data_IF_674718941156
#
_entry.id   IF_674718941156
#
_cell.length_a   1.000
_cell.length_b   1.000
_cell.length_c   1.000
_cell.angle_alpha   90.00
_cell.angle_beta   90.00
_cell.angle_gamma   90.00
#
_symmetry.space_group_name_H-M   'P 1'
#
loop_
_entity.id
_entity.type
_entity.pdbx_description
1 polymer ?
#
# COMPACT_ATOMS: atom_id res chain seq x y z
N UNK A 1 84.41 1.20 15.34
CA UNK A 1 83.60 2.43 14.80
C UNK A 1 83.08 2.05 13.71
N UNK A 2 81.77 2.71 13.56
CA UNK A 2 80.77 2.50 12.05
C UNK A 2 79.25 2.63 12.40
N UNK A 3 78.37 3.49 13.13
CA UNK A 3 77.29 3.51 13.38
C UNK A 3 76.55 3.24 12.10
N UNK A 4 75.65 2.74 12.16
CA UNK A 4 74.23 2.96 11.71
C UNK A 4 73.34 2.31 11.74
N UNK A 5 71.76 2.50 12.65
CA UNK A 5 70.12 2.15 12.53
C UNK A 5 69.98 2.64 11.23
N UNK A 6 68.34 2.22 11.04
CA UNK A 6 67.30 2.17 10.53
C UNK A 6 66.60 1.24 10.47
N UNK A 7 65.61 0.66 10.88
CA UNK A 7 64.20 1.90 10.83
C UNK A 7 63.27 0.57 10.22
N UNK A 8 61.72 -0.18 11.48
CA UNK A 8 61.01 -0.47 10.85
C UNK A 8 60.08 -0.35 9.93
N UNK A 9 59.14 -1.05 9.02
CA UNK A 9 57.93 -0.46 8.27
C UNK A 9 57.05 -1.77 8.34
N UNK A 10 56.45 -2.09 9.58
CA UNK A 10 55.15 -3.15 9.49
C UNK A 10 54.40 -2.43 7.91
N UNK A 11 54.22 -3.37 7.37
CA UNK A 11 53.03 -3.33 6.49
C UNK A 11 51.56 -4.11 6.86
N UNK A 12 51.14 -3.29 7.87
CA UNK A 12 49.68 -3.86 7.71
C UNK A 12 48.72 -3.66 6.29
N UNK A 13 48.17 -4.88 6.09
CA UNK A 13 47.39 -5.53 5.26
C UNK A 13 46.01 -5.49 5.75
N UNK A 14 44.60 -4.06 5.60
CA UNK A 14 44.03 -3.76 6.36
C UNK A 14 43.10 -4.46 4.95
N UNK A 15 42.77 -6.05 5.31
CA UNK A 15 41.48 -6.50 4.70
C UNK A 15 40.37 -6.16 4.83
N UNK A 16 40.00 -5.33 3.52
CA UNK A 16 38.43 -4.43 3.08
C UNK A 16 37.47 -5.66 3.33
N UNK A 17 36.55 -6.10 3.89
CA UNK A 17 35.62 -6.79 3.80
C UNK A 17 34.62 -6.21 2.98
N UNK A 18 34.42 -6.87 2.29
CA UNK A 18 33.48 -6.82 1.03
C UNK A 18 31.71 -6.73 1.64
N UNK A 19 31.20 -5.94 2.36
CA UNK A 19 29.96 -6.38 3.04
C UNK A 19 28.93 -5.79 1.70
N UNK A 20 27.97 -7.16 1.11
CA UNK A 20 27.36 -7.29 -0.18
C UNK A 20 25.68 -6.58 0.98
N UNK A 21 25.70 -5.15 0.54
CA UNK A 21 24.62 -4.67 0.96
C UNK A 21 23.45 -4.80 0.18
N UNK A 22 22.63 -6.03 0.54
CA UNK A 22 21.29 -6.02 -0.04
C UNK A 22 20.56 -5.06 0.42
N UNK A 23 20.23 -4.22 -0.44
CA UNK A 23 19.31 -3.17 -0.63
C UNK A 23 18.12 -4.16 -0.54
N UNK A 24 17.22 -3.96 0.76
CA UNK A 24 16.10 -3.94 0.60
C UNK A 24 15.01 -2.87 -0.18
N UNK A 25 14.80 -3.00 -1.11
CA UNK A 25 13.90 -2.16 -2.01
C UNK A 25 12.54 -2.39 -1.23
N UNK A 26 12.93 -0.79 -0.51
CA UNK A 26 11.71 -0.14 -0.23
C UNK A 26 10.70 -0.30 -1.47
N UNK A 27 9.52 -1.27 -1.24
CA UNK A 27 8.42 -0.96 -1.91
C UNK A 27 7.91 0.44 -1.25
N UNK A 28 8.02 1.38 -2.88
CA UNK A 28 7.44 2.44 -2.17
C UNK A 28 6.01 2.81 -1.71
N UNK A 29 5.40 3.71 -1.32
CA UNK A 29 4.62 3.33 -1.06
C UNK A 29 3.78 3.95 -2.43
N UNK A 30 2.78 2.85 -2.62
CA UNK A 30 2.04 3.12 -3.79
C UNK A 30 1.43 3.84 -3.98
N UNK A 31 1.17 5.12 -4.85
CA UNK A 31 0.30 6.45 -5.08
C UNK A 31 -1.09 5.89 -5.63
N UNK A 32 -2.00 7.03 -5.10
CA UNK A 32 -3.63 6.49 -5.70
C UNK A 32 -3.70 7.35 -7.12
N UNK A 33 -3.80 6.41 -8.03
CA UNK A 33 -3.84 6.30 -9.34
C UNK A 33 -4.81 6.26 -10.23
N UNK A 34 -5.14 6.56 -11.23
CA UNK A 34 -5.99 6.13 -12.39
C UNK A 34 -5.58 4.89 -12.86
N UNK A 35 -6.42 3.40 -12.43
CA UNK A 35 -5.68 2.36 -12.69
C UNK A 35 -6.16 2.33 -14.33
N UNK A 36 -6.51 2.93 -14.98
CA UNK A 36 -6.72 2.83 -16.82
C UNK A 36 -5.63 3.39 -17.18
N UNK A 37 -4.49 3.63 -17.32
CA UNK A 37 -3.40 4.67 -17.88
C UNK A 37 -2.68 3.29 -18.23
N UNK A 38 -2.68 2.95 -19.09
CA UNK A 38 -1.79 1.83 -19.31
C UNK A 38 -1.50 0.46 -19.21
N UNK A 39 -1.88 -0.97 -19.92
CA UNK A 39 -1.71 -1.87 -19.33
C UNK A 39 -0.86 -2.52 -18.74
N UNK A 40 -0.79 -2.07 -17.19
CA UNK A 40 -0.03 -2.33 -15.93
C UNK A 40 -0.97 -2.33 -15.32
N UNK A 41 -1.13 -3.97 -14.81
CA UNK A 41 -1.74 -4.12 -13.69
C UNK A 41 -1.30 -4.06 -12.15
N UNK A 42 -1.57 -3.02 -11.28
CA UNK A 42 -1.22 -2.38 -10.03
C UNK A 42 -2.39 -3.60 -9.21
N UNK A 43 -1.36 -4.10 -8.03
CA UNK A 43 -1.33 -4.20 -6.75
C UNK A 43 -1.63 -3.37 -5.76
N UNK A 44 -3.32 -2.85 -5.17
CA UNK A 44 -3.35 -2.12 -3.71
C UNK A 44 -3.18 -2.99 -3.06
N UNK A 45 -2.60 -2.29 -1.88
CA UNK A 45 -2.19 -3.52 -0.23
C UNK A 45 -2.50 -2.05 0.43
N UNK A 46 -2.61 -2.92 1.56
CA UNK A 46 -3.08 -2.00 3.10
C UNK A 46 -2.05 -3.12 3.91
N UNK A 47 -1.18 -2.59 4.49
CA UNK A 47 0.17 -3.26 5.25
C UNK A 47 -0.01 -2.94 6.78
N UNK A 48 -0.24 -3.97 7.44
CA UNK A 48 0.24 -3.13 8.94
C UNK A 48 0.52 -4.09 9.27
N UNK A 49 2.00 -3.40 10.29
CA UNK A 49 2.91 -4.14 10.70
C UNK A 49 3.83 -5.40 10.54
N UNK A 50 4.05 -4.59 8.45
CA UNK A 50 4.80 -5.75 7.85
C UNK A 50 3.84 -6.79 7.33
N UNK A 51 3.16 -6.68 7.60
CA UNK A 51 1.98 -7.85 7.05
C UNK A 51 0.62 -7.00 6.20
N UNK A 52 0.22 -7.81 4.64
CA UNK A 52 -0.55 -7.56 4.20
C UNK A 52 -1.98 -7.87 4.84
N UNK A 53 -2.59 -7.00 5.35
CA UNK A 53 -4.07 -7.02 5.84
C UNK A 53 -5.27 -7.00 4.89
N UNK A 54 -5.11 -5.81 3.37
CA UNK A 54 -5.98 -6.05 2.47
C UNK A 54 -5.41 -5.89 1.32
N UNK A 55 -5.18 -7.00 0.44
CA UNK A 55 -5.15 -6.67 -1.05
C UNK A 55 -6.06 -6.45 -1.89
N UNK A 56 -6.34 -5.56 -3.09
CA UNK A 56 -6.90 -5.31 -3.97
C UNK A 56 -5.84 -5.51 -5.39
N UNK A 57 -6.91 -6.52 -6.49
CA UNK A 57 -5.78 -6.26 -7.28
C UNK A 57 -7.29 -6.32 -8.46
N UNK A 58 -6.41 -5.60 -9.83
CA UNK A 58 -7.84 -5.76 -11.16
C UNK A 58 -8.16 -6.70 -11.55
N UNK A 59 -9.44 -6.96 -11.76
CA UNK A 59 -9.59 -8.02 -12.89
C UNK A 59 -8.46 -8.11 -14.07
N UNK A 60 -8.98 -9.15 -14.76
CA UNK A 60 -8.35 -9.06 -16.33
C UNK A 60 -9.12 -8.35 -17.35
N UNK A 61 -8.21 -7.57 -17.80
CA UNK A 61 -9.32 -6.65 -18.60
C UNK A 61 -10.09 -5.24 -17.94
N UNK A 62 -9.55 -4.57 -16.99
CA UNK A 62 -10.12 -3.76 -16.32
C UNK A 62 -10.15 -2.62 -16.95
N UNK A 63 -9.94 -2.18 -18.21
CA UNK A 63 -10.74 -0.74 -18.89
C UNK A 63 -11.07 -1.37 -20.05
N UNK A 64 -12.30 -1.41 -20.55
CA UNK A 64 -13.03 -1.95 -21.17
C UNK A 64 -13.28 -0.98 -22.79
N UNK A 65 -12.09 0.12 -22.72
CA UNK A 65 -12.54 1.09 -23.14
C UNK A 65 -13.34 2.31 -23.09
N UNK A 66 -14.09 1.93 -22.05
CA UNK A 66 -15.42 2.08 -21.73
C UNK A 66 -15.48 3.46 -20.37
N UNK A 67 -14.03 2.89 -19.64
CA UNK A 67 -13.98 3.71 -18.23
C UNK A 67 -13.80 3.11 -17.34
N UNK A 68 -14.76 1.42 -17.09
CA UNK A 68 -15.28 1.10 -16.02
C UNK A 68 -13.69 0.27 -15.61
N UNK A 69 -13.47 0.22 -14.31
CA UNK A 69 -12.46 -0.28 -13.74
C UNK A 69 -13.27 -1.73 -13.13
N UNK A 70 -12.75 -2.90 -12.95
CA UNK A 70 -13.27 -3.75 -12.22
C UNK A 70 -12.05 -4.33 -11.27
N UNK A 71 -12.21 -4.72 -9.85
CA UNK A 71 -11.43 -5.44 -9.39
C UNK A 71 -12.07 -6.47 -8.06
N UNK A 72 -10.94 -7.25 -7.79
CA UNK A 72 -10.92 -8.31 -6.55
C UNK A 72 -10.48 -7.44 -5.25
N UNK A 73 -10.54 -8.06 -4.21
CA UNK A 73 -10.31 -7.59 -2.94
C UNK A 73 -10.37 -8.90 -2.12
N UNK A 74 -9.92 -8.50 -0.97
CA UNK A 74 -9.98 -10.01 -0.02
C UNK A 74 -8.91 -9.29 1.60
N UNK A 75 -9.47 -10.02 2.28
CA UNK A 75 -8.60 -9.91 3.69
C UNK A 75 -7.42 -10.70 3.55
N UNK A 76 -6.57 -10.69 4.17
CA UNK A 76 -5.27 -11.17 4.42
C UNK A 76 -4.97 -12.04 5.40
N UNK A 77 -6.01 -11.50 6.55
CA UNK A 77 -5.90 -12.47 8.33
C UNK A 77 -7.11 -13.01 8.60
N UNK A 78 -7.39 -13.42 8.97
CA UNK A 78 -8.48 -14.30 10.29
C UNK A 78 -9.03 -13.48 10.65
N UNK A 79 -10.47 -13.39 10.47
CA UNK A 79 -11.29 -12.64 11.75
C UNK A 79 -11.12 -11.32 10.78
N UNK A 80 -11.03 -10.94 9.76
CA UNK A 80 -11.22 -9.65 8.95
C UNK A 80 -11.93 -9.62 7.78
N UNK A 81 -12.82 -8.65 7.53
CA UNK A 81 -13.42 -8.30 6.54
C UNK A 81 -12.83 -7.13 5.85
N UNK A 82 -12.27 -7.59 4.64
CA UNK A 82 -12.28 -6.33 3.33
C UNK A 82 -13.51 -5.48 3.28
N UNK A 83 -12.76 -4.52 2.82
CA UNK A 83 -13.67 -2.98 2.53
C UNK A 83 -13.02 -2.13 1.56
N UNK A 84 -13.17 -1.87 0.26
CA UNK A 84 -12.75 -0.95 -1.03
C UNK A 84 -13.61 0.33 -0.66
N UNK A 85 -13.06 1.83 -0.19
CA UNK A 85 -13.93 2.74 -0.34
C UNK A 85 -13.30 3.74 -1.08
N UNK A 86 -13.62 3.75 -2.07
CA UNK A 86 -13.89 5.23 -3.43
C UNK A 86 -14.25 6.67 -3.55
N UNK A 87 -13.05 7.33 -3.38
CA UNK A 87 -13.47 8.66 -3.62
C UNK A 87 -13.36 9.33 -5.16
N UNK A 88 -14.78 9.93 -5.13
CA UNK A 88 -14.54 10.40 -6.79
C UNK A 88 -15.48 11.53 -6.57
N UNK A 89 -14.95 12.31 -7.19
CA UNK A 89 -15.58 13.73 -7.35
C UNK A 89 -16.89 14.33 -6.04
N UNK A 90 -15.95 13.83 -4.44
CA UNK A 90 -16.60 14.45 -3.65
C UNK A 90 -18.17 13.08 -3.08
N UNK A 91 -17.78 12.15 -3.90
CA UNK A 91 -18.69 11.03 -3.22
C UNK A 91 -17.61 9.97 -2.87
N UNK A 92 -18.30 9.42 -1.67
CA UNK A 92 -17.40 8.49 -1.60
C UNK A 92 -18.75 7.01 -1.77
N UNK A 93 -18.02 6.04 -1.88
CA UNK A 93 -18.83 4.95 -2.54
C UNK A 93 -17.92 3.97 -1.33
N UNK A 94 -18.47 2.42 -0.63
CA UNK A 94 -18.19 1.41 0.11
C UNK A 94 -18.43 0.45 -0.59
N UNK A 95 -18.08 -0.43 -0.67
CA UNK A 95 -17.79 -1.67 -1.05
C UNK A 95 -17.26 -2.90 0.11
N UNK A 96 -18.23 -3.61 0.04
CA UNK A 96 -18.41 -4.62 1.23
C UNK A 96 -17.36 -5.95 0.43
N UNK A 97 -16.64 -6.33 1.10
CA UNK A 97 -15.96 -7.06 0.81
C UNK A 97 -16.85 -8.64 2.06
N UNK A 98 -15.68 -9.97 1.62
CA UNK A 98 -16.06 -11.23 2.18
C UNK A 98 -15.43 -10.98 3.41
N UNK A 99 -15.90 -11.81 4.76
CA UNK A 99 -14.40 -12.49 5.85
C UNK A 99 -13.67 -13.23 5.23
N UNK A 100 -12.30 -13.15 5.45
CA UNK A 100 -11.54 -13.76 5.48
C UNK A 100 -11.34 -15.10 5.70
N UNK A 101 -11.09 -16.10 4.44
CA UNK A 101 -10.13 -16.14 3.17
C UNK A 101 -10.89 -15.40 2.34
N UNK A 102 -12.31 -15.29 2.11
CA UNK A 102 -13.15 -15.35 0.21
C UNK A 102 -12.53 -13.25 -0.26
N UNK A 103 -12.44 -14.19 -1.05
CA UNK A 103 -12.65 -12.37 -1.71
C UNK A 103 -13.93 -11.93 -2.50
N UNK A 104 -13.74 -10.83 -2.85
CA UNK A 104 -15.46 -10.08 -3.02
C UNK A 104 -14.60 -9.16 -4.27
N UNK A 105 -15.74 -9.17 -5.54
CA UNK A 105 -15.74 -8.17 -6.77
C UNK A 105 -15.83 -7.08 -6.59
N UNK A 106 -15.80 -6.05 -7.60
CA UNK A 106 -16.26 -4.50 -7.92
C UNK A 106 -15.74 -4.23 -8.52
N UNK A 107 -17.15 -3.07 -9.00
CA UNK A 107 -16.44 -2.63 -10.64
C UNK A 107 -17.24 -0.73 -10.23
N UNK A 108 -16.39 0.12 -10.85
CA UNK A 108 -16.91 1.20 -10.65
C UNK A 108 -16.71 2.59 -12.35
N UNK A 109 -17.28 3.32 -12.34
CA UNK A 109 -16.60 4.24 -13.84
C UNK A 109 -15.89 4.77 -13.26
N UNK A 110 -14.44 5.32 -13.90
CA UNK A 110 -13.22 6.00 -13.35
C UNK A 110 -13.08 6.45 -14.45
N UNK A 111 -13.70 7.47 -15.10
CA UNK A 111 -13.34 8.63 -16.11
C UNK A 111 -12.33 10.15 -15.84
N UNK A 112 -12.15 9.86 -14.13
CA UNK A 112 -11.52 10.73 -13.22
C UNK A 112 -10.26 10.59 -13.15
N UNK A 113 -9.15 11.90 -12.99
CA UNK A 113 -7.72 11.38 -12.77
C UNK A 113 -7.89 12.02 -11.26
N UNK A 114 -8.82 12.55 -10.32
CA UNK A 114 -8.62 13.25 -9.08
C UNK A 114 -9.61 12.46 -8.01
N UNK A 115 -9.69 11.16 -8.67
CA UNK A 115 -10.17 9.49 -8.37
C UNK A 115 -9.08 8.87 -7.51
N UNK A 116 -9.47 8.28 -5.99
CA UNK A 116 -8.90 7.50 -5.30
C UNK A 116 -9.48 6.46 -4.42
N UNK A 117 -8.76 5.15 -3.92
CA UNK A 117 -9.08 4.20 -3.40
C UNK A 117 -8.26 4.36 -2.10
N UNK A 118 -9.33 3.90 -1.07
CA UNK A 118 -9.04 2.95 0.25
C UNK A 118 -9.13 2.07 0.43
N UNK A 119 -8.40 1.26 1.03
CA UNK A 119 -8.06 -0.12 1.74
C UNK A 119 -8.77 -0.01 3.16
N UNK A 120 -9.84 -0.81 3.71
CA UNK A 120 -10.31 -1.14 5.04
C UNK A 120 -10.25 -2.03 5.44
N UNK A 121 -9.42 -2.33 6.83
CA UNK A 121 -9.99 -3.68 7.03
C UNK A 121 -10.97 -3.44 8.25
N UNK A 122 -12.48 -4.68 8.73
CA UNK A 122 -12.50 -4.37 9.87
C UNK A 122 -13.05 -5.46 10.65
N UNK A 123 -13.56 -5.74 11.90
CA UNK A 123 -13.78 -6.67 12.22
C UNK A 123 -14.56 -6.24 13.95
N UNK A 124 -15.59 -6.79 14.64
CA UNK A 124 -16.32 -6.44 15.90
C UNK A 124 -15.19 -5.46 16.30
N UNK A 125 -15.49 -4.15 16.81
CA UNK A 125 -14.66 -3.57 17.89
C UNK A 125 -12.97 -2.51 16.88
N UNK A 126 -12.78 -2.80 15.88
CA UNK A 126 -11.76 -2.65 15.56
C UNK A 126 -11.67 -2.78 14.01
N UNK A 127 -11.44 -1.44 13.14
CA UNK A 127 -11.15 -1.07 11.81
C UNK A 127 -9.89 -0.17 11.43
N UNK A 128 -9.08 -0.46 10.51
CA UNK A 128 -8.04 -0.22 10.05
C UNK A 128 -8.40 0.27 8.40
N UNK A 129 -7.96 1.64 8.47
CA UNK A 129 -8.11 1.75 6.53
C UNK A 129 -6.85 2.88 6.47
N UNK A 130 -6.73 2.85 4.91
CA UNK A 130 -4.99 3.42 4.35
C UNK A 130 -5.06 2.97 3.49
N UNK A 131 -3.64 2.95 3.19
CA UNK A 131 -2.78 2.26 1.60
C UNK A 131 -1.66 2.61 2.26
N UNK A 132 -1.28 1.19 1.09
CA UNK A 132 0.20 0.75 1.97
C UNK A 132 0.37 0.90 3.13
N UNK A 133 1.65 1.33 3.71
CA UNK A 133 1.87 1.66 5.27
C UNK A 133 1.50 2.66 5.71
N UNK A 134 0.94 3.33 5.14
CA UNK A 134 0.00 4.29 5.63
C UNK A 134 -1.36 4.35 6.42
N UNK A 135 -1.57 4.45 7.71
CA UNK A 135 -2.94 3.65 7.96
C UNK A 135 -3.63 4.82 9.05
N UNK A 136 -5.05 5.16 9.30
CA UNK A 136 -5.30 4.90 10.77
C UNK A 136 -6.27 3.79 10.72
N UNK A 137 -6.16 3.27 12.64
CA UNK A 137 -6.70 2.65 13.32
C UNK A 137 -7.40 2.69 14.45
N UNK A 138 -8.87 2.69 14.37
CA UNK A 138 -10.04 3.43 14.95
C UNK A 138 -10.65 2.14 15.64
N UNK A 139 -10.95 2.16 17.09
CA UNK A 139 -11.77 1.27 17.88
C UNK A 139 -13.14 1.61 18.48
N UNK A 140 -13.48 0.82 18.77
CA UNK A 140 -15.21 0.94 19.23
C UNK A 140 -15.93 1.16 18.39
N UNK A 141 -17.39 1.62 18.72
CA UNK A 141 -18.92 1.38 17.91
C UNK A 141 -18.38 2.46 16.48
N UNK A 142 -18.92 1.84 15.73
CA UNK A 142 -18.82 2.79 14.27
C UNK A 142 -17.19 2.90 14.18
N UNK A 143 -16.53 2.20 14.13
CA UNK A 143 -14.93 2.03 14.07
C UNK A 143 -14.60 2.30 12.59
N UNK A 144 -15.79 1.45 11.90
CA UNK A 144 -15.46 1.87 10.26
C UNK A 144 -15.77 2.81 9.48
N UNK A 145 -17.11 3.59 10.19
CA UNK A 145 -17.32 4.60 9.21
C UNK A 145 -16.79 6.16 10.03
N UNK A 146 -15.85 5.85 10.99
CA UNK A 146 -14.47 7.36 11.85
C UNK A 146 -13.17 6.63 11.10
N UNK A 147 -13.15 5.35 10.78
CA UNK A 147 -11.85 5.30 10.12
C UNK A 147 -12.03 5.98 8.95
N UNK A 148 -12.74 5.49 8.25
CA UNK A 148 -13.22 5.69 6.87
C UNK A 148 -12.63 7.75 7.02
N UNK A 149 -13.73 7.93 7.42
CA UNK A 149 -13.59 9.55 7.69
C UNK A 149 -12.41 10.05 7.93
N UNK A 150 -11.59 9.52 8.84
CA UNK A 150 -9.68 9.70 9.25
C UNK A 150 -8.90 9.28 8.34
N UNK A 151 -9.28 8.19 7.48
CA UNK A 151 -8.18 7.42 6.09
C UNK A 151 -8.64 8.52 4.52
N UNK A 152 -10.02 9.11 4.60
CA UNK A 152 -9.96 9.77 3.42
C UNK A 152 -9.05 11.57 3.56
N UNK A 153 -8.79 11.71 4.52
CA UNK A 153 -7.54 12.69 4.70
C UNK A 153 -5.86 11.91 4.22
N UNK A 154 -5.48 11.10 4.53
CA UNK A 154 -4.83 10.57 4.08
C UNK A 154 -4.98 10.10 2.35
N UNK A 155 -5.96 9.66 1.95
CA UNK A 155 -6.35 9.49 0.53
C UNK A 155 -5.80 11.01 -0.15
N UNK A 156 -6.20 12.25 0.19
CA UNK A 156 -6.33 13.60 -0.08
C UNK A 156 -4.72 13.97 -0.37
N UNK A 157 -4.00 13.57 0.97
CA UNK A 157 -2.21 13.71 0.54
C UNK A 157 -1.70 13.01 -0.53
N UNK A 158 -2.11 11.70 -0.98
CA UNK A 158 -2.18 10.56 -2.01
C UNK A 158 -2.16 11.70 -3.33
N UNK A 159 -3.61 12.17 -3.67
CA UNK A 159 -3.95 12.86 -4.81
C UNK A 159 -2.99 14.30 -4.94
N UNK A 160 -2.78 14.68 -3.84
CA UNK A 160 -1.46 15.78 -4.03
C UNK A 160 -0.14 15.64 -4.56
N UNK A 161 0.14 14.25 -4.71
CA UNK A 161 1.71 14.04 -4.91
C UNK A 161 1.96 13.89 -6.61
N UNK A 162 0.95 14.70 -7.15
CA UNK A 162 0.81 14.99 -8.55
C UNK A 162 2.16 14.03 -9.50
N UNK A 163 2.45 13.06 -10.06
CA UNK A 163 3.07 12.52 -10.45
C UNK A 163 1.94 12.78 -12.41
#
# INVERSE_FOLDING_TARGET
MGTRRLLAASLSVAALSSGTLTALAAAAPQEARALCAGSTMYFDSLVVDGRDLVSEKPFPAVCNGDGTYEGVFAARQSGWTAYVVRHDNGQTRTFSGRLYPDSASYQYQDGNRSSYTILCANRPGDSICGFGSKYVRVRGDNSLNRAILQAIAIGYEYRNWGF
#
